data_IF_971172382585
#
_entry.id   IF_971172382585
#
_cell.length_a   1.000
_cell.length_b   1.000
_cell.length_c   1.000
_cell.angle_alpha   90.00
_cell.angle_beta   90.00
_cell.angle_gamma   90.00
#
_symmetry.space_group_name_H-M   'P 1'
#
loop_
_entity.id
_entity.type
_entity.pdbx_description
1 polymer ?
#
# COMPACT_ATOMS: atom_id res chain seq x y z
N UNK A 1 19.15 -7.12 -21.99
CA UNK A 1 19.03 -6.67 -21.24
C UNK A 1 19.16 -7.54 -20.03
N UNK A 2 19.90 -7.44 -18.93
CA UNK A 2 19.51 -8.32 -17.95
C UNK A 2 18.53 -7.90 -17.07
N UNK A 3 17.65 -8.92 -16.24
CA UNK A 3 16.79 -8.86 -15.71
C UNK A 3 17.27 -8.47 -14.02
N UNK A 4 17.11 -7.36 -13.58
CA UNK A 4 17.47 -7.41 -12.39
C UNK A 4 16.82 -8.64 -11.45
N UNK A 5 17.38 -8.91 -10.55
CA UNK A 5 17.50 -9.94 -9.48
C UNK A 5 16.73 -8.69 -8.25
N UNK A 6 15.47 -8.56 -8.00
CA UNK A 6 14.40 -7.96 -7.16
C UNK A 6 15.02 -8.53 -5.40
N UNK A 7 15.57 -8.06 -4.90
CA UNK A 7 15.35 -8.87 -3.18
C UNK A 7 13.92 -7.83 -2.60
N UNK A 8 13.67 -9.01 -2.04
CA UNK A 8 12.12 -8.16 -0.91
C UNK A 8 11.30 -9.35 -0.13
N UNK A 9 11.28 -8.59 0.64
CA UNK A 9 10.06 -10.14 2.18
C UNK A 9 8.87 -10.01 1.58
N UNK A 10 8.79 -11.60 1.15
CA UNK A 10 7.70 -11.52 0.88
C UNK A 10 6.48 -11.23 1.77
N UNK A 11 6.66 -11.67 2.75
CA UNK A 11 5.52 -11.17 3.87
C UNK A 11 5.05 -9.46 3.94
N UNK A 12 5.95 -8.87 4.25
CA UNK A 12 5.91 -7.39 4.11
C UNK A 12 5.24 -7.29 3.11
N UNK A 13 5.90 -7.64 1.48
CA UNK A 13 4.99 -6.88 0.40
C UNK A 13 3.38 -7.60 0.80
N UNK A 14 2.70 -8.65 1.22
CA UNK A 14 1.86 -9.33 1.51
C UNK A 14 1.03 -8.39 2.40
N UNK A 15 1.77 -7.97 2.82
CA UNK A 15 0.61 -7.07 3.91
C UNK A 15 0.13 -5.69 3.35
N UNK A 16 1.43 -5.49 2.53
CA UNK A 16 1.06 -4.08 1.95
C UNK A 16 -0.01 -4.48 0.40
N UNK A 17 0.46 -5.35 -0.14
CA UNK A 17 -1.21 -5.98 -0.84
C UNK A 17 -2.10 -5.96 -0.53
N UNK A 18 -2.90 -6.42 0.83
CA UNK A 18 -3.57 -6.98 1.30
C UNK A 18 -4.29 -5.14 1.83
N UNK A 19 -3.93 -4.69 2.14
CA UNK A 19 -4.08 -2.90 2.51
C UNK A 19 -4.58 -2.17 1.64
N UNK A 20 -3.55 -2.01 0.00
CA UNK A 20 -4.16 -1.76 -1.02
C UNK A 20 -5.07 -2.05 -1.82
N UNK A 21 -6.11 -3.63 -1.91
CA UNK A 21 -6.68 -4.24 -2.21
C UNK A 21 -7.66 -3.82 -1.47
N UNK A 22 -7.90 -4.05 -0.18
CA UNK A 22 -8.84 -3.70 0.57
C UNK A 22 -9.37 -1.85 0.00
N UNK A 23 -8.56 -1.23 0.23
CA UNK A 23 -8.55 0.26 -0.46
C UNK A 23 -9.02 -0.08 -1.60
N UNK A 24 -8.37 -1.06 -2.47
CA UNK A 24 -9.34 -0.37 -4.11
C UNK A 24 -10.60 -1.24 -4.09
N UNK A 25 -10.90 -2.75 -3.44
CA UNK A 25 -12.50 -2.47 -3.40
C UNK A 25 -13.20 -2.27 -2.88
N UNK A 26 -13.09 -1.08 -2.04
CA UNK A 26 -13.57 0.21 -1.47
C UNK A 26 -15.02 0.77 -2.74
N UNK A 27 -13.89 0.60 -4.19
CA UNK A 27 -14.65 1.58 -5.33
C UNK A 27 -15.38 0.93 -5.78
N UNK A 28 -15.70 -0.77 -5.42
CA UNK A 28 -16.69 -1.45 -5.83
C UNK A 28 -18.01 -1.25 -4.97
N UNK A 29 -18.00 -1.25 -3.54
CA UNK A 29 -18.69 -0.81 -2.74
C UNK A 29 -19.48 0.29 -2.57
N UNK A 30 -18.54 1.11 -2.66
CA UNK A 30 -19.19 2.74 -2.67
C UNK A 30 -18.57 3.10 -3.77
N UNK A 31 -19.33 3.52 -5.12
CA UNK A 31 -19.35 4.35 -6.08
C UNK A 31 -18.85 5.69 -6.28
N UNK A 32 -18.98 6.07 -5.08
CA UNK A 32 -18.93 7.65 -4.53
C UNK A 32 -17.11 7.97 -4.53
N UNK A 33 -16.41 6.66 -4.07
CA UNK A 33 -15.13 6.76 -4.11
C UNK A 33 -14.20 7.80 -5.25
N UNK A 34 -13.24 9.11 -4.99
CA UNK A 34 -12.99 9.01 -5.91
C UNK A 34 -11.24 9.60 -5.76
N UNK A 35 -10.80 8.64 -4.58
CA UNK A 35 -9.27 9.00 -4.26
C UNK A 35 -8.84 7.97 -3.61
N UNK A 36 -7.71 7.38 -3.82
CA UNK A 36 -6.61 6.49 -3.23
C UNK A 36 -5.35 7.11 -3.54
N UNK A 37 -4.71 6.82 -2.20
CA UNK A 37 -3.12 8.20 -2.06
C UNK A 37 -2.36 6.81 -1.37
N UNK A 38 -0.95 6.41 -1.81
CA UNK A 38 -0.22 5.28 -1.44
C UNK A 38 0.91 6.16 -1.44
N UNK A 39 1.57 6.46 0.47
CA UNK A 39 2.91 7.26 0.33
C UNK A 39 3.51 6.32 1.10
N UNK A 40 4.86 6.21 0.64
CA UNK A 40 5.96 5.56 1.27
C UNK A 40 7.11 6.26 1.33
N UNK A 41 6.99 6.57 2.93
CA UNK A 41 8.36 7.34 3.86
C UNK A 41 9.11 6.25 4.13
N UNK A 42 10.17 6.15 3.56
CA UNK A 42 11.35 5.72 3.40
C UNK A 42 12.47 5.66 4.65
N UNK A 43 11.97 7.36 5.06
CA UNK A 43 12.91 8.04 6.17
C UNK A 43 11.93 7.39 7.21
N UNK A 44 10.99 7.73 7.67
CA UNK A 44 9.81 7.40 8.69
C UNK A 44 9.95 5.93 8.82
N UNK A 45 10.05 4.66 7.65
CA UNK A 45 9.74 3.40 7.87
C UNK A 45 8.49 3.51 7.47
N UNK A 46 7.41 4.12 6.79
CA UNK A 46 6.08 4.37 6.74
C UNK A 46 5.26 3.89 5.45
N UNK A 47 4.21 3.56 5.72
CA UNK A 47 3.73 2.94 4.71
C UNK A 47 2.29 3.36 4.92
N UNK A 48 1.53 4.14 4.24
CA UNK A 48 0.40 4.44 4.67
C UNK A 48 -0.60 4.25 2.92
N UNK A 49 -1.83 4.22 3.17
CA UNK A 49 -3.10 3.83 2.16
C UNK A 49 -4.15 4.21 2.43
N UNK A 50 -4.61 5.21 1.91
CA UNK A 50 -6.02 5.89 2.18
C UNK A 50 -6.81 5.89 1.05
N UNK A 51 -7.55 5.80 1.53
CA UNK A 51 -9.06 5.47 0.22
C UNK A 51 -10.11 7.10 1.08
N UNK A 52 -11.57 7.39 0.37
CA UNK A 52 -12.37 8.43 0.83
C UNK A 52 -13.63 7.60 0.58
N UNK A 53 -14.87 7.80 0.66
CA UNK A 53 -15.86 6.80 0.06
C UNK A 53 -16.00 6.13 1.60
N UNK A 54 -17.53 5.87 1.72
CA UNK A 54 -17.99 5.23 2.55
C UNK A 54 -17.88 4.34 3.33
N UNK A 55 -16.79 4.21 4.14
CA UNK A 55 -15.66 3.53 5.00
C UNK A 55 -16.48 2.14 5.77
N UNK A 56 -15.68 1.26 6.05
CA UNK A 56 -16.29 0.00 7.02
C UNK A 56 -16.78 0.85 8.12
N UNK A 57 -17.45 0.70 8.99
CA UNK A 57 -17.76 1.21 10.53
C UNK A 57 -16.91 0.71 11.59
N UNK A 58 -15.72 1.19 11.42
CA UNK A 58 -14.87 0.93 12.57
C UNK A 58 -15.20 0.98 14.06
N UNK A 59 -15.59 0.12 14.47
CA UNK A 59 -15.76 0.23 16.45
C UNK A 59 -14.13 -0.21 16.12
N UNK A 60 -13.62 1.04 16.88
CA UNK A 60 -12.72 1.23 17.48
C UNK A 60 -12.07 0.26 18.68
N UNK A 61 -11.84 -0.90 18.22
CA UNK A 61 -10.25 -1.64 19.14
C UNK A 61 -9.21 -0.65 19.15
N UNK A 62 -8.73 -0.22 19.89
CA UNK A 62 -7.39 0.36 20.26
C UNK A 62 -6.27 -0.29 19.50
N UNK A 63 -6.03 -1.03 18.43
CA UNK A 63 -5.07 -1.19 17.69
C UNK A 63 -4.41 -0.01 17.19
N UNK A 64 -3.31 0.18 17.70
CA UNK A 64 -2.29 1.21 17.82
C UNK A 64 -1.90 1.05 16.02
N UNK A 65 -0.99 2.08 15.96
CA UNK A 65 -0.17 1.92 14.08
C UNK A 65 0.34 1.35 14.70
N UNK A 66 0.64 0.17 13.35
CA UNK A 66 0.89 -0.94 13.43
C UNK A 66 2.62 -0.34 12.59
N UNK A 67 3.76 0.02 13.65
CA UNK A 67 5.42 -0.53 12.78
C UNK A 67 5.76 -1.17 12.37
N UNK A 68 5.92 -1.74 11.10
CA UNK A 68 6.91 -3.03 10.66
C UNK A 68 8.09 -2.95 11.89
N UNK A 69 7.88 -4.11 12.03
CA UNK A 69 9.21 -4.17 13.14
C UNK A 69 10.29 -4.77 11.79
N UNK A 70 11.08 -3.51 10.91
CA UNK A 70 12.01 -3.85 9.94
C UNK A 70 13.07 -5.04 10.68
N UNK A 71 13.66 -4.67 11.42
CA UNK A 71 14.37 -5.09 12.50
C UNK A 71 14.36 -6.95 12.40
N UNK A 72 13.14 -7.54 12.86
CA UNK A 72 12.66 -8.86 12.66
C UNK A 72 12.85 -9.57 11.40
N UNK A 73 13.41 -8.90 10.34
CA UNK A 73 13.24 -9.33 9.21
C UNK A 73 15.05 -9.06 8.32
N UNK A 74 15.72 -7.96 9.33
CA UNK A 74 16.71 -7.80 8.63
C UNK A 74 17.06 -6.80 8.20
N UNK A 75 16.55 -6.04 8.22
CA UNK A 75 16.31 -4.70 7.35
C UNK A 75 16.07 -3.36 8.54
N UNK A 76 17.21 -2.49 8.17
CA UNK A 76 17.44 -1.38 8.78
C UNK A 76 16.48 -0.29 8.28
N UNK A 77 15.99 -0.06 6.94
CA UNK A 77 15.44 0.79 6.02
C UNK A 77 14.80 -0.05 5.06
N UNK A 78 13.29 0.37 4.53
CA UNK A 78 12.69 0.44 2.98
C UNK A 78 14.26 0.54 2.22
N UNK A 79 14.65 -0.59 1.37
CA UNK A 79 14.98 -0.62 0.33
C UNK A 79 14.49 -0.21 -1.04
N UNK A 80 15.42 0.17 -1.90
CA UNK A 80 15.22 0.61 -3.20
C UNK A 80 13.95 -0.50 -4.13
N UNK A 81 14.35 -1.13 -3.88
CA UNK A 81 14.14 -2.67 -4.69
C UNK A 81 12.50 -3.00 -4.10
N UNK A 82 12.24 -2.66 -2.91
CA UNK A 82 10.91 -3.12 -1.87
C UNK A 82 9.94 -1.94 -2.28
N UNK A 83 10.60 -0.27 -2.92
CA UNK A 83 9.41 0.89 -2.79
C UNK A 83 9.63 0.71 -4.19
N UNK A 84 10.09 0.13 -4.94
CA UNK A 84 10.44 -0.34 -6.24
C UNK A 84 9.03 -0.63 -6.77
N UNK A 85 8.90 -1.74 -6.04
CA UNK A 85 8.23 -3.37 -6.05
C UNK A 85 6.78 -2.67 -5.37
N UNK A 86 6.65 -2.22 -4.88
CA UNK A 86 5.34 -1.52 -4.15
C UNK A 86 4.84 -0.71 -5.05
N UNK A 87 5.38 0.04 -4.99
CA UNK A 87 5.14 1.40 -5.72
C UNK A 87 4.66 1.20 -7.40
N UNK A 88 5.07 -0.27 -8.10
CA UNK A 88 4.67 -0.64 -9.32
C UNK A 88 3.59 -1.54 -9.27
N UNK A 89 3.74 -1.95 -7.98
CA UNK A 89 2.01 -2.85 -7.38
C UNK A 89 0.67 -2.10 -7.46
N UNK A 90 1.01 -0.67 -6.77
CA UNK A 90 0.17 0.39 -7.42
C UNK A 90 -0.14 1.22 -8.02
N UNK A 91 0.69 1.23 -8.73
CA UNK A 91 0.42 1.67 -10.10
C UNK A 91 -0.38 0.54 -11.05
N UNK A 92 -0.05 -0.84 -10.89
CA UNK A 92 -0.73 -1.87 -11.54
C UNK A 92 -2.42 -1.68 -11.19
N UNK A 93 -2.58 -1.62 -9.69
CA UNK A 93 -4.04 -1.68 -8.83
C UNK A 93 -4.73 -0.50 -10.03
N UNK A 94 -3.79 0.74 -9.81
CA UNK A 94 -4.36 1.96 -10.14
C UNK A 94 -5.15 1.84 -11.91
N UNK A 95 -4.41 0.97 -12.62
CA UNK A 95 -4.73 1.06 -14.07
C UNK A 95 -5.67 0.17 -14.03
N UNK A 96 -6.54 -0.58 -12.92
CA UNK A 96 -7.81 -1.36 -12.79
C UNK A 96 -8.99 -0.45 -12.04
N UNK A 97 -8.73 0.71 -11.55
CA UNK A 97 -9.85 1.27 -10.62
C UNK A 97 -10.73 2.47 -12.25
N UNK A 98 -10.48 2.33 -12.85
CA UNK A 98 -11.07 3.41 -13.81
C UNK A 98 -10.44 4.62 -13.31
N UNK A 99 -11.55 5.28 -14.56
CA UNK A 99 -10.79 6.63 -15.00
C UNK A 99 -11.72 7.48 -14.17
N UNK A 100 -12.34 7.27 -13.26
CA UNK A 100 -12.88 7.92 -11.83
C UNK A 100 -12.61 8.23 -10.53
N UNK A 101 -11.30 7.34 -10.50
CA UNK A 101 -10.40 7.11 -9.34
C UNK A 101 -9.03 7.73 -9.66
N UNK A 102 -8.61 9.18 -8.33
CA UNK A 102 -7.85 9.74 -8.87
C UNK A 102 -6.40 9.28 -7.83
N UNK A 103 -5.25 8.70 -7.83
CA UNK A 103 -4.84 7.51 -7.38
C UNK A 103 -3.14 8.83 -7.32
N UNK A 104 -3.15 8.97 -6.14
CA UNK A 104 -1.32 9.79 -5.74
C UNK A 104 -0.68 9.11 -5.28
N UNK A 105 0.95 9.09 -5.26
CA UNK A 105 1.99 8.87 -4.74
C UNK A 105 2.98 9.94 -4.02
#
# INVERSE_FOLDING_TARGET
MAADVICYLPGLYKIFDEILVNAADNKQRDRTMDSLKVNIDVVQNTISVYNNGDGVPVEIREEGVYVPDLAKFGMTSLEDDVVGLMSKRALDLAGCLGKTVKVKF
#
